data_IF_041053044161
#
_entry.id   IF_041053044161
#
_cell.length_a   1.000
_cell.length_b   1.000
_cell.length_c   1.000
_cell.angle_alpha   90.00
_cell.angle_beta   90.00
_cell.angle_gamma   90.00
#
_symmetry.space_group_name_H-M   'P 1'
#
loop_
_entity.id
_entity.type
_entity.pdbx_description
1 polymer ?
#
# COMPACT_ATOMS: atom_id res chain seq x y z
N UNK A 1 -76.33 8.61 12.54
CA UNK A 1 -75.33 9.43 12.60
C UNK A 1 -74.15 7.99 12.93
N UNK A 2 -72.89 8.70 12.29
CA UNK A 2 -71.59 7.87 12.38
C UNK A 2 -70.83 8.29 13.45
N UNK A 3 -69.95 7.90 13.73
CA UNK A 3 -68.38 7.85 14.42
C UNK A 3 -68.48 7.33 15.85
N UNK A 4 -66.81 6.60 15.84
CA UNK A 4 -65.73 6.59 15.35
C UNK A 4 -65.38 5.04 15.69
N UNK A 5 -64.33 4.94 14.63
CA UNK A 5 -63.57 3.50 14.81
C UNK A 5 -61.83 3.89 14.97
N UNK A 6 -61.36 3.72 16.60
CA UNK A 6 -60.02 4.44 16.49
C UNK A 6 -58.98 2.94 16.19
N UNK A 7 -58.01 3.86 14.80
CA UNK A 7 -57.93 3.02 14.41
C UNK A 7 -56.22 3.40 15.04
N UNK A 8 -55.92 2.70 15.85
CA UNK A 8 -54.13 2.24 16.30
C UNK A 8 -53.37 2.25 15.18
N UNK A 9 -52.60 3.76 14.61
CA UNK A 9 -51.20 3.03 13.94
C UNK A 9 -50.20 3.66 14.34
N UNK A 10 -49.80 2.23 14.93
CA UNK A 10 -48.36 1.76 15.03
C UNK A 10 -47.24 2.47 14.13
N UNK A 11 -46.74 3.57 14.49
CA UNK A 11 -45.74 4.41 13.50
C UNK A 11 -44.31 3.34 14.22
N UNK A 12 -44.10 2.14 13.19
CA UNK A 12 -42.66 1.47 13.77
C UNK A 12 -41.60 2.74 13.04
N UNK A 13 -40.49 3.65 13.84
CA UNK A 13 -39.46 3.76 12.99
C UNK A 13 -38.57 2.95 12.85
N UNK A 14 -38.22 1.97 11.99
CA UNK A 14 -37.14 1.71 11.34
C UNK A 14 -35.49 2.41 11.35
N UNK A 15 -35.20 2.84 12.56
CA UNK A 15 -34.05 3.31 12.01
C UNK A 15 -33.08 2.26 11.18
N UNK A 16 -33.21 2.88 9.98
CA UNK A 16 -31.71 2.33 8.91
C UNK A 16 -30.56 3.08 9.72
N UNK A 17 -30.19 2.39 10.36
CA UNK A 17 -28.49 2.39 10.56
C UNK A 17 -27.72 2.42 9.14
N UNK A 18 -28.17 3.42 8.52
CA UNK A 18 -26.66 3.83 7.43
C UNK A 18 -25.48 3.07 8.18
N UNK A 19 -25.26 2.48 8.07
CA UNK A 19 -23.52 2.11 7.84
C UNK A 19 -23.03 2.56 7.64
N UNK A 20 -21.98 3.53 8.74
CA UNK A 20 -21.50 4.82 8.68
C UNK A 20 -20.19 4.67 6.98
N UNK A 21 -20.25 5.48 6.25
CA UNK A 21 -19.24 5.39 5.30
C UNK A 21 -18.09 4.83 5.71
N UNK A 22 -17.38 3.73 4.80
CA UNK A 22 -16.47 3.11 5.22
C UNK A 22 -15.15 4.16 4.91
N UNK A 23 -14.55 4.41 6.04
CA UNK A 23 -13.13 4.82 5.87
C UNK A 23 -12.75 5.32 4.30
N UNK A 24 -12.79 6.64 4.09
CA UNK A 24 -12.51 7.21 3.10
C UNK A 24 -11.29 6.53 2.00
N UNK A 25 -12.00 5.88 0.63
CA UNK A 25 -10.90 5.28 -0.01
C UNK A 25 -9.93 5.94 -0.43
N UNK A 26 -8.99 5.91 -0.54
CA UNK A 26 -8.08 6.62 -1.10
C UNK A 26 -8.22 7.27 -2.52
N UNK A 27 -8.20 8.45 -2.24
CA UNK A 27 -8.38 8.87 -4.15
C UNK A 27 -7.36 8.68 -4.72
N UNK A 28 -7.40 7.57 -5.86
CA UNK A 28 -6.78 6.55 -6.87
C UNK A 28 -6.01 7.47 -7.55
N UNK A 29 -6.38 8.78 -8.03
CA UNK A 29 -5.85 9.77 -8.63
C UNK A 29 -5.12 10.59 -8.01
N UNK A 30 -5.02 10.85 -7.07
CA UNK A 30 -4.27 11.53 -5.99
C UNK A 30 -2.79 10.76 -5.63
N UNK A 31 -3.23 9.11 -5.27
CA UNK A 31 -2.45 8.05 -5.10
C UNK A 31 -1.18 7.76 -6.34
N UNK A 32 -2.32 8.07 -7.63
CA UNK A 32 -1.14 7.97 -9.28
C UNK A 32 -0.27 8.77 -9.43
N UNK A 33 -0.57 10.22 -8.89
CA UNK A 33 0.53 11.67 -9.04
C UNK A 33 1.49 10.88 -7.77
N UNK A 34 1.13 10.92 -6.57
CA UNK A 34 1.60 10.98 -5.41
C UNK A 34 3.14 9.93 -5.67
N UNK A 35 2.61 8.91 -6.32
CA UNK A 35 3.74 7.45 -5.98
C UNK A 35 4.57 7.85 -7.74
N UNK A 36 3.81 8.33 -8.75
CA UNK A 36 4.27 8.43 -9.87
C UNK A 36 5.46 9.49 -9.79
N UNK A 37 5.43 10.89 -8.57
CA UNK A 37 6.12 11.99 -8.43
C UNK A 37 7.06 10.97 -7.59
N UNK A 38 7.14 10.58 -6.79
CA UNK A 38 8.02 9.71 -6.11
C UNK A 38 9.18 8.92 -6.74
N UNK A 39 8.28 7.93 -7.69
CA UNK A 39 8.97 6.76 -8.59
C UNK A 39 9.75 7.81 -9.35
N UNK A 40 9.54 9.17 -10.19
CA UNK A 40 10.15 9.98 -11.29
C UNK A 40 11.66 10.56 -10.19
N UNK A 41 11.28 11.41 -9.47
CA UNK A 41 12.03 12.18 -8.66
C UNK A 41 13.31 11.40 -7.92
N UNK A 42 12.60 10.04 -7.63
CA UNK A 42 14.01 8.91 -6.90
C UNK A 42 14.68 8.22 -8.22
N UNK A 43 13.82 8.55 -9.64
CA UNK A 43 14.49 7.54 -10.30
C UNK A 43 14.61 6.21 -9.96
N UNK A 44 13.42 5.18 -9.47
CA UNK A 44 13.33 4.30 -9.52
C UNK A 44 12.92 3.64 -10.80
N UNK A 45 13.88 2.75 -10.86
CA UNK A 45 14.17 1.63 -11.29
C UNK A 45 14.73 0.14 -11.58
N UNK A 46 14.92 0.02 -10.56
CA UNK A 46 15.34 -1.23 -9.37
C UNK A 46 14.42 -1.33 -8.20
N UNK A 47 14.64 -2.78 -7.65
CA UNK A 47 14.02 -3.00 -6.95
C UNK A 47 14.41 -2.32 -5.32
N UNK A 48 13.53 -1.38 -4.82
CA UNK A 48 13.36 -0.97 -3.91
C UNK A 48 12.08 -1.08 -3.25
N UNK A 49 11.64 -0.37 -1.83
CA UNK A 49 11.06 -0.43 -0.71
C UNK A 49 10.91 1.27 0.18
N UNK A 50 9.66 2.22 -0.09
CA UNK A 50 9.96 3.11 0.52
C UNK A 50 8.26 3.11 1.28
N UNK A 51 8.34 3.42 2.82
CA UNK A 51 7.53 3.69 3.26
C UNK A 51 7.01 5.60 3.26
N UNK A 52 6.37 5.98 2.91
CA UNK A 52 5.74 7.23 3.42
C UNK A 52 4.72 7.64 4.09
N UNK A 53 4.81 8.55 4.61
CA UNK A 53 4.16 9.02 5.64
C UNK A 53 3.57 10.50 6.10
N UNK A 54 2.66 10.86 4.73
CA UNK A 54 1.69 11.94 3.96
C UNK A 54 0.89 12.32 4.77
N UNK A 55 0.83 13.61 4.81
CA UNK A 55 -0.92 14.48 5.29
C UNK A 55 -2.15 13.80 4.62
N UNK A 56 -2.87 13.64 5.34
CA UNK A 56 -4.54 13.54 4.72
C UNK A 56 -4.43 14.38 4.04
N UNK A 57 -5.09 14.26 2.46
CA UNK A 57 -4.60 15.73 1.82
C UNK A 57 -3.75 16.54 1.20
N UNK A 58 -3.20 15.86 1.41
CA UNK A 58 -1.65 16.59 0.64
C UNK A 58 -1.48 16.68 -0.46
N UNK A 59 -1.26 18.35 -0.26
CA UNK A 59 -1.19 19.31 -1.85
C UNK A 59 -0.27 18.62 -2.61
N UNK A 60 -0.71 18.34 -3.22
CA UNK A 60 -0.10 17.78 -4.95
C UNK A 60 0.86 18.66 -5.17
N UNK A 61 0.56 20.05 -5.23
CA UNK A 61 1.70 21.25 -5.80
C UNK A 61 2.96 21.13 -4.88
N UNK A 62 2.76 20.21 -3.90
CA UNK A 62 3.76 20.68 -2.99
C UNK A 62 4.66 19.65 -3.06
N UNK A 63 4.55 18.38 -3.26
CA UNK A 63 5.32 17.08 -3.36
C UNK A 63 6.73 17.42 -3.59
N UNK A 64 7.27 18.67 -4.50
CA UNK A 64 8.81 18.82 -4.36
C UNK A 64 9.30 19.00 -2.92
N UNK A 65 8.39 19.60 -2.37
CA UNK A 65 8.89 19.86 -0.71
C UNK A 65 8.90 19.50 -0.12
N UNK A 66 7.85 18.07 -0.38
CA UNK A 66 7.48 16.66 0.43
C UNK A 66 8.83 15.78 0.51
N UNK A 67 9.40 15.59 -0.91
CA UNK A 67 10.26 14.51 -1.28
C UNK A 67 11.70 15.68 -1.63
N UNK A 68 11.72 16.75 -0.89
CA UNK A 68 12.99 17.20 -1.01
C UNK A 68 14.39 16.91 -1.01
N UNK A 69 13.99 15.29 0.01
CA UNK A 69 15.37 15.01 0.37
C UNK A 69 15.96 13.60 -1.26
N UNK A 70 15.73 14.04 -1.58
CA UNK A 70 15.79 12.74 -2.81
C UNK A 70 17.18 12.26 -3.43
N UNK A 71 18.34 13.44 -3.19
CA UNK A 71 19.59 13.44 -3.51
C UNK A 71 19.98 12.27 -2.12
N UNK A 72 19.77 12.54 -1.05
CA UNK A 72 20.24 11.73 -0.01
C UNK A 72 19.26 10.69 0.03
N UNK A 73 18.43 10.34 -0.60
CA UNK A 73 17.48 8.90 -0.67
C UNK A 73 18.48 8.43 -1.80
N UNK A 74 18.74 9.02 -2.62
CA UNK A 74 19.44 8.17 -3.90
C UNK A 74 21.10 7.75 -3.23
N UNK A 75 21.97 8.64 -2.28
CA UNK A 75 22.79 8.15 -1.53
C UNK A 75 23.10 7.06 -0.97
N UNK A 76 21.86 6.94 0.31
CA UNK A 76 22.02 5.82 1.06
C UNK A 76 21.51 4.44 0.21
N UNK A 77 20.68 4.69 -0.84
CA UNK A 77 20.22 3.04 -1.60
C UNK A 77 21.23 2.49 -2.45
N UNK A 78 22.17 3.84 -3.07
CA UNK A 78 23.39 3.38 -3.50
C UNK A 78 24.14 2.73 -2.31
N UNK A 79 24.28 3.06 -1.47
CA UNK A 79 25.18 2.31 -0.30
C UNK A 79 25.08 1.26 0.56
N UNK A 80 24.01 0.55 -0.16
CA UNK A 80 23.26 -0.74 0.56
C UNK A 80 22.39 0.07 1.88
N UNK A 81 22.35 0.98 2.17
CA UNK A 81 22.03 1.46 3.33
C UNK A 81 20.56 1.97 3.76
N UNK A 82 19.93 1.94 5.01
CA UNK A 82 18.63 2.26 4.72
C UNK A 82 18.08 4.14 4.84
N UNK A 83 17.72 4.75 4.31
CA UNK A 83 17.21 6.25 4.15
C UNK A 83 16.28 6.12 5.61
N UNK A 84 16.62 6.90 6.51
CA UNK A 84 15.91 7.06 7.64
C UNK A 84 15.14 8.67 7.38
N UNK A 85 13.92 9.23 7.14
CA UNK A 85 13.57 10.55 7.33
C UNK A 85 12.14 10.15 9.03
N UNK A 86 12.33 10.47 10.31
CA UNK A 86 11.82 10.05 11.51
C UNK A 86 10.39 10.46 11.39
N UNK A 87 10.19 11.39 10.25
CA UNK A 87 8.55 11.90 10.48
C UNK A 87 8.38 11.59 8.88
N UNK A 88 8.71 11.81 7.88
CA UNK A 88 8.42 11.54 6.51
C UNK A 88 8.44 10.31 6.01
N UNK A 89 9.56 9.68 5.75
CA UNK A 89 9.66 7.94 5.42
C UNK A 89 11.15 7.46 5.22
N UNK A 90 11.15 6.04 5.22
CA UNK A 90 11.98 5.12 5.47
C UNK A 90 12.39 4.72 4.02
N UNK A 91 13.38 4.43 3.40
CA UNK A 91 13.92 3.81 2.05
C UNK A 91 14.99 2.91 2.11
N UNK A 92 14.51 1.77 1.86
CA UNK A 92 15.79 0.27 1.38
C UNK A 92 15.50 -0.05 -0.04
N UNK A 93 16.60 -0.52 0.09
CA UNK A 93 16.86 -1.57 -1.48
C UNK A 93 17.35 -3.04 -0.87
N UNK A 94 17.21 -4.12 -1.59
CA UNK A 94 17.23 -5.32 -1.35
C UNK A 94 19.22 -5.08 -0.93
N UNK A 95 19.35 -6.28 0.05
CA UNK A 95 20.61 -6.42 0.49
C UNK A 95 20.94 -7.85 0.81
N UNK A 96 21.73 -8.32 0.37
CA UNK A 96 22.25 -9.79 0.41
C UNK A 96 21.13 -10.54 0.33
N UNK A 97 20.60 -11.66 1.22
CA UNK A 97 19.19 -12.09 1.04
C UNK A 97 17.87 -11.58 1.74
N UNK A 98 18.42 -10.21 2.00
CA UNK A 98 17.20 -9.46 2.87
C UNK A 98 16.33 -8.59 1.50
N UNK A 99 15.19 -8.91 1.68
CA UNK A 99 14.37 -8.01 0.69
C UNK A 99 13.94 -6.75 1.29
N UNK A 100 13.89 -5.42 0.21
CA UNK A 100 13.49 -4.06 0.92
C UNK A 100 12.24 -3.76 2.23
N UNK A 101 11.42 -4.90 1.33
CA UNK A 101 10.17 -4.33 2.72
C UNK A 101 10.27 -4.90 4.02
N UNK A 102 11.50 -5.59 4.34
CA UNK A 102 11.98 -6.28 5.65
C UNK A 102 12.78 -5.25 6.10
N UNK A 103 13.56 -4.09 5.30
CA UNK A 103 14.41 -3.41 6.08
C UNK A 103 13.73 -1.92 6.32
N UNK A 104 12.65 -1.82 5.50
CA UNK A 104 11.92 -0.52 5.82
C UNK A 104 10.88 -0.57 6.73
N UNK A 105 10.25 -1.85 6.99
CA UNK A 105 9.33 -2.01 7.88
C UNK A 105 9.86 -2.30 9.60
N UNK A 106 11.62 -2.92 9.41
CA UNK A 106 11.88 -3.02 10.64
C UNK A 106 12.61 -1.26 11.18
N UNK A 107 12.26 -0.10 10.29
CA UNK A 107 13.00 1.12 10.45
C UNK A 107 11.79 2.11 10.37
N UNK A 108 10.65 1.56 10.44
CA UNK A 108 9.42 2.43 10.68
C UNK A 108 8.95 2.93 12.05
N UNK A 109 10.03 2.61 13.07
CA UNK A 109 9.24 2.81 14.26
C UNK A 109 8.93 4.58 14.50
N UNK A 110 9.98 5.53 13.89
CA UNK A 110 9.33 6.91 14.09
C UNK A 110 8.16 7.49 13.62
N UNK A 111 8.21 6.90 12.24
CA UNK A 111 6.85 7.10 11.46
C UNK A 111 5.38 6.69 12.28
N UNK A 112 5.54 5.68 12.78
CA UNK A 112 4.53 5.06 13.95
C UNK A 112 4.24 5.79 14.91
N UNK A 113 5.30 7.00 15.49
CA UNK A 113 5.18 7.79 16.47
C UNK A 113 4.90 8.92 16.13
N UNK A 114 4.48 9.55 14.57
CA UNK A 114 4.44 10.38 13.93
C UNK A 114 3.27 10.64 12.93
N UNK A 115 2.12 9.79 13.55
CA UNK A 115 1.07 9.01 12.37
C UNK A 115 -0.33 9.93 12.47
N UNK A 116 -0.28 10.65 13.68
CA UNK A 116 -1.53 11.63 14.03
C UNK A 116 -2.09 12.35 12.33
N UNK A 117 -3.18 12.01 12.21
CA UNK A 117 -3.57 12.79 11.00
C UNK A 117 -2.86 12.68 9.53
N UNK A 118 -2.21 11.66 9.49
CA UNK A 118 -1.23 10.71 8.31
C UNK A 118 -2.06 10.01 7.79
N UNK A 119 -1.29 9.87 6.40
CA UNK A 119 -2.05 8.87 5.71
C UNK A 119 -0.66 7.71 5.04
N UNK A 120 -0.39 6.38 5.60
CA UNK A 120 0.57 5.68 5.22
C UNK A 120 0.92 5.09 3.44
N UNK A 121 1.84 5.57 2.56
CA UNK A 121 2.12 4.64 1.37
C UNK A 121 2.95 4.18 1.65
N UNK A 122 3.30 2.11 1.50
CA UNK A 122 3.68 1.67 1.57
C UNK A 122 4.30 0.98 0.25
N UNK A 123 5.06 1.37 -0.55
CA UNK A 123 5.79 1.35 -1.56
C UNK A 123 6.90 0.16 -1.75
N UNK A 124 6.14 -0.62 -3.02
CA UNK A 124 7.51 -1.78 -3.48
C UNK A 124 7.38 -1.72 -4.64
N UNK A 125 8.87 -1.95 -5.38
CA UNK A 125 8.99 -1.98 -6.85
C UNK A 125 8.25 -3.24 -7.71
N UNK A 126 8.62 -3.96 -7.31
CA UNK A 126 7.77 -5.33 -6.79
C UNK A 126 6.70 -5.60 -6.11
N UNK A 127 5.85 -6.19 -6.50
CA UNK A 127 4.72 -7.08 -5.19
C UNK A 127 5.59 -8.27 -4.49
N UNK A 128 5.33 -8.13 -2.98
CA UNK A 128 5.73 -8.88 -2.35
C UNK A 128 5.95 -10.45 -2.68
N UNK A 129 7.39 -11.38 -2.50
CA UNK A 129 7.24 -12.33 -2.90
C UNK A 129 6.25 -13.51 -2.21
N UNK A 130 6.06 -14.67 -2.96
CA UNK A 130 5.72 -15.64 -1.82
C UNK A 130 6.46 -16.94 -1.86
N UNK A 131 7.62 -16.91 -1.93
CA UNK A 131 8.72 -17.63 -0.90
C UNK A 131 8.81 -17.04 0.20
N UNK A 132 9.67 -15.93 0.06
CA UNK A 132 10.21 -15.20 1.68
C UNK A 132 8.93 -14.08 2.33
N UNK A 133 8.67 -13.09 1.50
CA UNK A 133 7.73 -12.17 2.18
C UNK A 133 6.48 -12.66 2.47
N UNK A 134 5.69 -13.05 1.60
CA UNK A 134 4.40 -13.75 1.89
C UNK A 134 4.76 -15.04 2.14
N UNK A 135 5.32 -15.61 3.04
CA UNK A 135 5.29 -16.93 3.51
C UNK A 135 5.40 -16.71 4.91
N UNK A 136 4.23 -17.61 5.31
CA UNK A 136 3.85 -17.14 7.08
C UNK A 136 5.34 -18.29 7.37
N UNK A 137 6.08 -19.19 6.82
CA UNK A 137 6.91 -20.02 7.23
C UNK A 137 8.48 -19.80 7.03
N UNK A 138 9.10 -18.12 6.19
CA UNK A 138 9.95 -17.89 6.28
C UNK A 138 10.11 -17.09 7.18
N UNK A 139 11.48 -17.32 7.67
CA UNK A 139 12.07 -16.11 8.72
C UNK A 139 12.24 -14.72 8.01
N UNK A 140 12.14 -14.47 6.70
CA UNK A 140 11.92 -13.43 6.58
C UNK A 140 10.33 -12.81 6.30
N UNK A 141 9.29 -13.45 6.43
CA UNK A 141 8.17 -12.75 6.10
C UNK A 141 7.84 -11.45 6.82
N UNK A 142 6.99 -10.84 6.02
CA UNK A 142 6.59 -9.53 6.59
C UNK A 142 5.47 -9.39 7.27
N UNK A 143 4.43 -10.74 6.71
CA UNK A 143 3.30 -10.81 7.15
C UNK A 143 3.30 -10.20 8.77
N UNK A 144 3.83 -10.47 9.89
CA UNK A 144 3.59 -10.21 11.25
C UNK A 144 3.55 -8.59 11.65
N UNK A 145 4.95 -8.35 10.83
CA UNK A 145 4.89 -6.77 11.19
C UNK A 145 4.01 -6.00 10.80
N UNK A 146 3.55 -6.18 8.96
CA UNK A 146 2.67 -5.27 8.17
C UNK A 146 1.51 -5.63 9.61
N UNK A 147 0.81 -7.12 10.58
CA UNK A 147 -0.56 -6.97 11.40
C UNK A 147 0.40 -6.25 12.23
N UNK A 148 1.41 -6.28 12.73
CA UNK A 148 1.07 -4.67 14.24
C UNK A 148 1.43 -3.77 13.83
N UNK A 149 1.99 -3.28 12.52
CA UNK A 149 2.48 -1.85 12.32
C UNK A 149 1.53 -1.01 11.49
N UNK A 150 0.68 -1.68 10.44
CA UNK A 150 -0.21 -1.10 9.79
C UNK A 150 -1.46 -0.61 10.21
N UNK A 151 -2.03 -1.56 10.76
CA UNK A 151 -3.45 -0.32 11.99
C UNK A 151 -3.03 0.55 12.99
N UNK A 152 -1.77 1.38 13.03
CA UNK A 152 -1.53 2.52 13.55
C UNK A 152 -2.25 3.82 13.04
N UNK A 153 -1.89 3.46 11.69
CA UNK A 153 -2.97 4.55 10.33
C UNK A 153 -4.22 4.46 10.34
N UNK A 154 -4.87 5.28 10.40
CA UNK A 154 -6.33 5.64 10.12
C UNK A 154 -6.63 5.38 8.43
N UNK A 155 -5.70 5.61 7.63
CA UNK A 155 -5.72 5.50 6.12
C UNK A 155 -4.42 4.90 6.16
N UNK A 156 -3.91 3.99 4.78
CA UNK A 156 -2.82 3.50 4.85
C UNK A 156 -3.36 2.32 3.13
N UNK A 157 -2.05 2.46 2.35
CA UNK A 157 -2.00 1.30 1.09
C UNK A 157 -1.06 0.86 1.26
N UNK A 158 -1.03 -0.46 0.38
CA UNK A 158 0.44 -1.09 0.05
C UNK A 158 0.44 -0.93 -1.85
N UNK A 159 1.28 -0.39 -2.37
CA UNK A 159 1.28 0.06 -3.66
C UNK A 159 2.59 -1.15 -4.36
N UNK A 160 2.48 -1.56 -5.58
CA UNK A 160 3.61 -2.13 -6.26
C UNK A 160 3.59 -1.51 -7.35
N UNK A 161 4.48 -1.65 -8.10
CA UNK A 161 4.66 -1.12 -9.88
C UNK A 161 4.71 -2.83 -10.71
N UNK A 162 5.46 -3.46 -10.17
CA UNK A 162 6.04 -4.40 -10.82
C UNK A 162 5.14 -6.05 -10.31
N UNK A 163 4.83 -6.95 -11.07
CA UNK A 163 4.43 -8.15 -10.49
C UNK A 163 5.85 -8.99 -10.28
N UNK A 164 5.82 -9.50 -8.68
CA UNK A 164 7.25 -10.46 -9.01
C UNK A 164 6.80 -11.92 -9.54
N UNK A 165 7.46 -11.85 -10.65
CA UNK A 165 6.70 -13.33 -10.99
C UNK A 165 8.16 -13.89 -11.92
N UNK A 166 9.06 -13.13 -11.38
CA UNK A 166 10.44 -13.86 -11.68
C UNK A 166 11.33 -13.70 -10.75
N UNK A 167 12.43 -14.49 -10.34
CA UNK A 167 13.45 -13.86 -9.30
C UNK A 167 14.71 -13.24 -9.96
N UNK A 168 15.31 -12.94 -9.30
CA UNK A 168 16.70 -12.20 -9.66
C UNK A 168 17.66 -12.93 -10.98
N UNK A 169 18.09 -14.16 -10.72
CA UNK A 169 18.32 -15.25 -11.85
C UNK A 169 17.22 -15.35 -12.86
N UNK A 170 16.12 -14.63 -13.03
CA UNK A 170 15.24 -14.81 -14.15
C UNK A 170 14.39 -16.10 -14.39
N UNK A 171 14.66 -16.91 -12.92
CA UNK A 171 13.91 -18.13 -12.84
C UNK A 171 12.70 -17.73 -12.89
N UNK A 172 11.30 -17.80 -13.90
CA UNK A 172 9.85 -17.74 -13.37
C UNK A 172 9.02 -18.19 -12.35
N UNK A 173 8.17 -17.42 -11.74
CA UNK A 173 7.75 -17.75 -10.40
C UNK A 173 6.18 -18.13 -11.19
N UNK A 174 5.48 -19.50 -10.85
CA UNK A 174 4.72 -19.84 -11.21
C UNK A 174 3.52 -18.92 -10.76
N UNK A 175 2.63 -18.77 -11.71
CA UNK A 175 1.55 -18.26 -11.39
C UNK A 175 0.23 -18.08 -9.84
N UNK A 176 0.17 -19.07 -9.72
CA UNK A 176 -0.75 -19.45 -8.29
C UNK A 176 0.00 -18.83 -7.16
N UNK A 177 1.30 -18.90 -7.62
CA UNK A 177 2.59 -18.36 -6.43
C UNK A 177 2.61 -16.84 -5.65
N UNK A 178 1.75 -16.05 -7.46
CA UNK A 178 1.69 -14.82 -7.46
C UNK A 178 0.51 -14.73 -6.62
N UNK A 179 -0.44 -15.32 -6.88
CA UNK A 179 -2.01 -15.19 -6.84
C UNK A 179 -1.72 -15.77 -5.14
N UNK A 180 -1.53 -16.49 -4.68
CA UNK A 180 -0.92 -16.44 -2.96
C UNK A 180 -0.56 -15.69 -2.50
N UNK A 181 0.97 -15.37 -3.06
CA UNK A 181 1.49 -14.15 -1.83
C UNK A 181 0.47 -12.87 -2.29
N UNK A 182 -0.19 -12.37 -3.59
CA UNK A 182 -1.33 -11.49 -3.59
C UNK A 182 -2.08 -11.64 -2.12
N UNK A 183 -3.25 -12.55 -2.24
CA UNK A 183 -4.05 -13.48 -1.20
C UNK A 183 -3.47 -12.69 -0.03
N UNK A 184 -2.34 -13.49 0.45
CA UNK A 184 -2.08 -13.01 1.94
C UNK A 184 -1.48 -11.87 2.45
N UNK A 185 -1.04 -11.35 0.51
CA UNK A 185 -1.14 -9.15 0.97
C UNK A 185 -2.55 -8.46 1.95
N UNK A 186 -3.81 -9.16 1.07
CA UNK A 186 -4.67 -9.01 1.03
C UNK A 186 -5.78 -9.35 2.45
N UNK A 187 -5.61 -10.49 2.67
CA UNK A 187 -5.54 -10.88 3.53
C UNK A 187 -4.99 -10.46 5.10
N UNK A 188 -3.77 -9.62 4.82
CA UNK A 188 -3.12 -9.38 5.69
C UNK A 188 -3.88 -7.67 6.38
N UNK A 189 -3.25 -7.04 7.31
CA UNK A 189 -3.68 -5.54 7.93
C UNK A 189 -4.09 -4.87 7.20
N UNK A 190 -2.83 -4.77 5.90
CA UNK A 190 -3.16 -3.82 4.88
C UNK A 190 -4.69 -4.20 4.35
N UNK A 191 -5.13 -5.53 4.20
CA UNK A 191 -6.93 -5.35 3.93
C UNK A 191 -6.69 -5.53 1.96
N UNK A 192 -7.77 -6.15 1.30
CA UNK A 192 -7.90 -5.97 0.16
C UNK A 192 -8.80 -4.84 -0.54
N UNK A 193 -9.05 -3.73 0.36
CA UNK A 193 -9.26 -2.51 -0.25
C UNK A 193 -8.39 -1.29 -0.57
N UNK A 194 -7.01 -1.96 0.44
CA UNK A 194 -5.90 -0.98 0.65
C UNK A 194 -4.47 -1.63 -0.45
N UNK A 195 -4.57 -2.75 -1.35
CA UNK A 195 -3.82 -2.89 -2.26
C UNK A 195 -3.69 -2.50 -3.47
N UNK A 196 -2.18 -1.91 -3.98
CA UNK A 196 -2.60 -0.73 -5.42
C UNK A 196 -1.46 -1.62 -6.49
N UNK A 197 -1.82 -2.11 -7.39
CA UNK A 197 -0.96 -1.83 -8.61
C UNK A 197 -0.75 -0.28 -9.30
N UNK A 198 0.34 0.57 -8.87
CA UNK A 198 0.98 2.07 -9.48
C UNK A 198 1.62 1.61 -10.62
N UNK A 199 1.36 1.88 -12.05
CA UNK A 199 2.23 1.44 -13.21
C UNK A 199 1.92 2.33 -14.63
N UNK A 200 3.02 2.63 -15.32
CA UNK A 200 2.49 2.94 -16.95
C UNK A 200 2.23 2.02 -17.72
N UNK A 201 0.98 1.32 -17.85
CA UNK A 201 1.06 0.71 -19.27
C UNK A 201 1.34 1.15 -20.52
N UNK A 202 1.31 -0.08 -21.32
CA UNK A 202 1.87 0.68 -23.04
C UNK A 202 0.42 1.67 -24.02
N UNK A 203 0.97 2.52 -23.73
CA UNK A 203 0.57 3.59 -24.72
C UNK A 203 -0.57 4.44 -23.81
N UNK A 204 -0.99 4.11 -22.23
CA UNK A 204 -1.68 4.76 -21.46
C UNK A 204 -0.51 5.91 -20.19
N UNK A 205 -1.54 6.75 -19.67
CA UNK A 205 -1.02 7.13 -18.29
C UNK A 205 -0.70 6.34 -17.23
N UNK A 206 0.51 7.11 -16.76
CA UNK A 206 0.53 5.90 -15.53
C UNK A 206 -0.70 6.10 -14.62
N UNK A 207 -1.13 4.88 -13.71
CA UNK A 207 -2.65 5.01 -13.44
C UNK A 207 -2.15 4.01 -11.82
N UNK A 208 -2.66 4.09 -11.16
CA UNK A 208 -3.19 3.10 -9.67
C UNK A 208 -4.15 2.30 -9.82
N UNK A 209 -4.11 1.07 -9.87
CA UNK A 209 -5.64 -0.21 -9.94
C UNK A 209 -5.35 -0.50 -8.90
N UNK A 210 -6.68 -0.77 -8.06
CA UNK A 210 -6.79 -1.97 -7.42
C UNK A 210 -7.06 -3.25 -7.35
N UNK A 211 -5.76 -3.83 -6.68
CA UNK A 211 -5.65 -5.24 -6.56
C UNK A 211 -6.68 -6.23 -6.47
N UNK A 212 -7.86 -5.73 -6.03
CA UNK A 212 -8.90 -6.51 -5.33
C UNK A 212 -10.17 -5.71 -5.73
N UNK A 213 -11.04 -6.73 -6.39
CA UNK A 213 -12.61 -6.53 -6.64
C UNK A 213 -12.89 -7.37 -5.41
N UNK A 214 -13.33 -6.62 -4.25
CA UNK A 214 -13.91 -7.90 -3.08
C UNK A 214 -13.07 -8.36 -2.53
N UNK A 215 -13.16 -9.62 -2.64
CA UNK A 215 -12.26 -10.78 -2.50
C UNK A 215 -10.97 -11.64 -3.72
N UNK A 216 -11.52 -10.73 -4.41
CA UNK A 216 -11.17 -11.33 -6.08
C UNK A 216 -10.11 -10.58 -6.55
N UNK A 217 -9.17 -11.07 -6.83
CA UNK A 217 -7.78 -10.25 -7.71
C UNK A 217 -8.06 -10.11 -9.01
N UNK A 218 -7.81 -8.79 -8.99
CA UNK A 218 -6.92 -8.15 -10.85
C UNK A 218 -6.03 -9.14 -11.50
N UNK A 219 -6.52 -9.59 -12.60
CA UNK A 219 -5.52 -10.22 -13.95
C UNK A 219 -4.21 -9.26 -13.59
N UNK A 220 -4.23 -8.08 -13.99
CA UNK A 220 -2.97 -6.60 -13.43
C UNK A 220 -2.78 -6.72 -12.55
N UNK A 221 -2.33 -7.43 -11.47
CA UNK A 221 -1.92 -7.38 -10.19
C UNK A 221 -1.26 -9.07 -10.59
N UNK A 222 -1.07 -9.74 -10.99
CA UNK A 222 -1.04 -11.36 -10.97
C UNK A 222 0.29 -11.45 -12.16
N UNK A 223 0.51 -10.62 -12.92
CA UNK A 223 1.27 -10.84 -14.68
C UNK A 223 1.30 -8.92 -15.00
N UNK A 224 3.02 -9.53 -15.28
CA UNK A 224 3.43 -7.97 -15.48
C UNK A 224 3.33 -7.42 -17.17
#
# INVERSE_FOLDING_TARGET
MKMAGLCWMTVALVFFLSAGDSVTAVNRDDLAKIVKFMVDRYQINYQVSVAVNTPVNQDLNRLDEFFAAASDVAEKLAQNSVFVDDSKMVAAKPYKNVHAEVYVLKNMNNLINMKDGKYLIFYSFYSPCDGHCMNPKSKYTIIPKINEIIPNWSEHVFVFSKVFDQTSSGTPIPREKTIEALNQLGNSAVGHNNVYRCYKPQNQDYQCINCFNGASYVEQCVVN
#
